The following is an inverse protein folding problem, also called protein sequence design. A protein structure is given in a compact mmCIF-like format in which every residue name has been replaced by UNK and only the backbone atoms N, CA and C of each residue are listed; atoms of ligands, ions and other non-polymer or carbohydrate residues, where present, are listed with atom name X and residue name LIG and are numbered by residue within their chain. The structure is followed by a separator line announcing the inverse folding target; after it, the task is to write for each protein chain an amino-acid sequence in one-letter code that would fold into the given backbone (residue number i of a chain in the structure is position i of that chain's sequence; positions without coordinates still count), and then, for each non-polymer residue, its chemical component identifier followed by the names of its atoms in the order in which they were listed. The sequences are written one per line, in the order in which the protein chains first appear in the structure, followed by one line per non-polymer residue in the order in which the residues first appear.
data_IF_920929085127
#
_entry.id   IF_920929085127
#
_cell.length_a   1.000
_cell.length_b   1.000
_cell.length_c   1.000
_cell.angle_alpha   90.00
_cell.angle_beta   90.00
_cell.angle_gamma   90.00
#
_symmetry.space_group_name_H-M   'P 1'
#
loop_
_entity.id
_entity.type
_entity.pdbx_description
1 polymer ?
#
# COMPACT_ATOMS: atom_id res chain seq x y z
N UNK A 1 12.59 -6.03 14.19
CA UNK A 1 12.33 -6.10 13.29
C UNK A 1 13.30 -5.29 12.39
N UNK A 2 14.11 -6.29 11.27
CA UNK A 2 15.01 -5.17 9.92
C UNK A 2 14.13 -4.22 9.37
N UNK A 3 13.92 -3.43 9.22
CA UNK A 3 13.65 -2.39 7.99
C UNK A 3 13.73 -2.48 6.87
N UNK A 4 12.87 -2.82 5.77
CA UNK A 4 12.83 -2.93 4.56
C UNK A 4 12.62 -2.27 3.06
N UNK A 5 13.31 -1.95 1.83
CA UNK A 5 12.10 -1.57 0.93
C UNK A 5 12.24 -2.77 0.26
N UNK A 6 10.98 -2.95 -0.76
CA UNK A 6 10.40 -3.43 -1.01
C UNK A 6 9.82 -2.91 -2.81
N UNK A 7 10.32 -3.43 -3.98
CA UNK A 7 10.16 -3.53 -5.27
C UNK A 7 9.24 -3.99 -5.66
N UNK A 8 8.06 -3.56 -6.03
CA UNK A 8 7.11 -4.24 -7.09
C UNK A 8 6.88 -2.95 -8.52
N UNK A 9 7.90 -2.28 -8.52
CA UNK A 9 7.85 -1.54 -10.15
C UNK A 9 7.11 -1.97 -11.06
N UNK A 10 6.83 -1.49 -12.19
CA UNK A 10 6.46 -2.25 -13.35
C UNK A 10 7.10 -1.42 -14.38
N UNK A 11 7.81 -0.28 -13.84
CA UNK A 11 8.74 0.43 -15.32
C UNK A 11 9.41 -0.35 -16.26
N UNK A 12 9.04 0.24 -17.35
CA UNK A 12 9.91 -0.95 -18.56
C UNK A 12 11.34 -1.25 -18.79
N UNK A 13 11.72 -2.00 -18.90
CA UNK A 13 13.08 -2.29 -18.90
C UNK A 13 13.85 -2.34 -17.36
N UNK A 14 13.08 -2.22 -16.47
CA UNK A 14 13.60 -2.08 -15.19
C UNK A 14 14.58 -3.48 -14.76
N UNK A 15 15.67 -3.57 -14.31
CA UNK A 15 16.60 -4.68 -13.67
C UNK A 15 16.13 -5.39 -12.71
N UNK A 16 16.00 -6.75 -12.18
CA UNK A 16 15.99 -7.19 -11.23
C UNK A 16 16.89 -8.55 -10.46
N UNK A 17 17.23 -8.04 -9.14
CA UNK A 17 16.91 -6.41 -8.67
C UNK A 17 17.31 -5.47 -9.02
N UNK A 18 16.50 -4.63 -8.49
CA UNK A 18 17.08 -2.57 -8.81
C UNK A 18 18.33 -2.42 -8.07
N UNK A 19 18.33 -3.16 -7.12
CA UNK A 19 19.18 -2.80 -6.13
C UNK A 19 19.44 -4.04 -5.16
N UNK A 20 20.71 -4.28 -4.69
CA UNK A 20 20.80 -5.21 -3.50
C UNK A 20 20.61 -5.07 -1.96
N UNK A 21 19.99 -3.79 -1.72
CA UNK A 21 19.56 -3.05 -0.61
C UNK A 21 17.81 -3.16 -0.76
N UNK A 22 17.49 -3.35 -1.86
CA UNK A 22 15.90 -3.48 -1.97
C UNK A 22 15.62 -4.89 -2.45
N UNK A 23 14.65 -5.28 -1.50
CA UNK A 23 13.98 -6.85 -1.97
C UNK A 23 13.14 -6.82 -2.22
N UNK A 24 13.18 -7.54 -3.27
CA UNK A 24 12.00 -8.02 -4.23
C UNK A 24 10.25 -7.89 -3.27
N UNK A 25 9.22 -7.65 -3.55
CA UNK A 25 7.82 -7.63 -2.97
C UNK A 25 7.50 -8.56 -4.17
N UNK A 26 6.27 -8.68 -3.64
CA UNK A 26 4.83 -9.30 -4.42
C UNK A 26 3.61 -8.79 -4.54
N UNK A 27 2.93 -8.91 -5.26
CA UNK A 27 1.09 -8.04 -5.37
C UNK A 27 0.76 -8.63 -6.67
N UNK A 28 -0.53 -9.00 -6.46
CA UNK A 28 -1.60 -9.72 -6.91
C UNK A 28 -2.50 -8.73 -7.02
N UNK A 29 -2.86 -8.69 -8.39
CA UNK A 29 -4.04 -7.83 -9.02
C UNK A 29 -4.89 -8.66 -8.68
N UNK A 30 -6.30 -8.14 -8.16
CA UNK A 30 -7.79 -8.67 -8.92
C UNK A 30 -8.10 -9.54 -9.65
N UNK A 31 -7.70 -9.07 -10.77
CA UNK A 31 -7.69 -9.74 -11.82
C UNK A 31 -6.74 -11.28 -12.54
N UNK A 32 -6.18 -11.56 -11.12
CA UNK A 32 -5.47 -12.51 -11.55
C UNK A 32 -5.73 -13.71 -10.83
N UNK A 33 -7.68 -13.30 -10.10
CA UNK A 33 -7.99 -13.79 -8.82
C UNK A 33 -9.42 -13.99 -9.24
N UNK A 34 -9.81 -13.39 -10.45
CA UNK A 34 -10.99 -13.36 -10.71
C UNK A 34 -11.18 -13.79 -12.25
N UNK A 35 -11.41 -14.87 -12.89
CA UNK A 35 -11.61 -15.43 -14.29
C UNK A 35 -12.34 -14.58 -15.35
N UNK A 36 -13.12 -13.56 -14.85
CA UNK A 36 -13.74 -12.91 -15.62
C UNK A 36 -14.11 -11.44 -15.41
N UNK A 37 -14.32 -10.29 -16.12
CA UNK A 37 -14.23 -9.00 -15.53
C UNK A 37 -15.34 -8.80 -14.41
N UNK A 38 -16.02 -9.62 -13.83
CA UNK A 38 -16.83 -9.19 -12.86
C UNK A 38 -15.84 -9.67 -11.99
N UNK A 39 -15.17 -8.67 -10.88
CA UNK A 39 -15.10 -8.99 -10.01
C UNK A 39 -15.31 -8.90 -8.65
N UNK A 40 -16.99 -8.29 -8.59
CA UNK A 40 -18.08 -8.45 -7.39
C UNK A 40 -18.52 -9.74 -6.30
N UNK A 41 -18.46 -10.44 -7.42
CA UNK A 41 -18.11 -12.14 -6.36
C UNK A 41 -17.26 -12.61 -5.35
N UNK A 42 -17.57 -13.50 -4.82
CA UNK A 42 -16.51 -14.01 -4.02
C UNK A 42 -15.49 -14.83 -4.80
N UNK A 43 -14.11 -14.92 -4.40
CA UNK A 43 -13.26 -15.39 -4.87
C UNK A 43 -13.26 -17.37 -4.57
N UNK A 44 -12.95 -17.93 -4.85
CA UNK A 44 -12.95 -19.47 -5.35
C UNK A 44 -12.30 -20.03 -4.89
N UNK A 45 -11.91 -21.23 -4.09
CA UNK A 45 -11.36 -21.84 -3.54
C UNK A 45 -9.93 -22.09 -4.18
N UNK A 46 -10.41 -22.62 -5.75
CA UNK A 46 -9.64 -22.99 -6.20
C UNK A 46 -8.47 -21.82 -6.88
N UNK A 47 -9.22 -20.37 -6.99
CA UNK A 47 -8.07 -19.21 -6.91
C UNK A 47 -7.36 -19.09 -5.84
N UNK A 48 -7.69 -19.39 -4.67
CA UNK A 48 -7.13 -19.23 -3.45
C UNK A 48 -6.02 -19.89 -3.58
N UNK A 49 -6.03 -21.02 -3.56
CA UNK A 49 -5.07 -22.68 -3.88
C UNK A 49 -4.09 -22.44 -4.96
N UNK A 50 -4.28 -21.62 -6.17
CA UNK A 50 -3.30 -20.83 -7.07
C UNK A 50 -2.64 -20.16 -6.74
N UNK A 51 -3.22 -18.82 -5.76
CA UNK A 51 -2.18 -17.60 -5.91
C UNK A 51 -1.07 -18.23 -3.86
N UNK A 52 -1.76 -19.33 -3.32
CA UNK A 52 -0.83 -19.83 -2.39
C UNK A 52 0.15 -20.43 -2.75
N UNK A 53 -0.16 -21.57 -3.95
CA UNK A 53 0.92 -22.48 -4.72
C UNK A 53 1.82 -21.52 -5.75
N UNK A 54 1.34 -20.81 -6.00
CA UNK A 54 2.02 -19.49 -6.94
C UNK A 54 3.65 -18.89 -5.86
N UNK A 55 2.66 -18.37 -4.78
CA UNK A 55 3.17 -17.80 -3.89
C UNK A 55 4.76 -18.39 -3.20
N UNK A 56 3.92 -19.65 -2.55
CA UNK A 56 5.01 -20.42 -2.46
C UNK A 56 6.26 -20.91 -3.40
N UNK A 57 5.42 -20.95 -4.51
CA UNK A 57 6.62 -21.58 -5.96
C UNK A 57 7.61 -20.38 -6.08
N UNK A 58 7.58 -19.16 -5.93
CA UNK A 58 8.18 -17.95 -6.21
C UNK A 58 9.42 -17.88 -4.97
N UNK A 59 9.63 -19.26 -4.22
CA UNK A 59 10.68 -19.53 -2.88
C UNK A 59 10.95 -18.27 -2.29
N UNK A 60 10.31 -17.11 -2.31
CA UNK A 60 10.50 -16.25 -1.59
C UNK A 60 11.47 -16.23 -0.13
N UNK A 61 12.21 -15.10 0.51
CA UNK A 61 12.82 -16.03 2.25
C UNK A 61 10.86 -15.86 2.55
N UNK A 62 11.45 -16.67 4.58
CA UNK A 62 10.15 -16.60 5.15
C UNK A 62 9.69 -15.09 5.28
N UNK A 63 9.02 -14.84 5.72
CA UNK A 63 8.12 -13.64 6.42
C UNK A 63 8.32 -12.64 5.23
N UNK A 64 8.03 -13.06 4.07
CA UNK A 64 8.07 -11.48 3.09
C UNK A 64 6.63 -11.31 3.08
N UNK A 65 6.40 -9.71 3.02
CA UNK A 65 5.32 -9.01 2.61
C UNK A 65 4.22 -9.56 1.13
N UNK A 66 3.21 -10.05 0.93
CA UNK A 66 2.88 -10.15 -0.23
C UNK A 66 0.93 -9.08 0.03
N UNK A 67 0.91 -8.48 -0.66
CA UNK A 67 0.06 -7.66 -1.11
C UNK A 67 -0.63 -8.44 -2.04
N UNK A 68 -2.44 -8.63 -1.48
CA UNK A 68 -3.44 -8.82 -2.39
C UNK A 68 -4.05 -7.44 -2.70
N UNK A 69 -4.36 -6.84 -4.08
CA UNK A 69 -4.89 -5.76 -4.36
C UNK A 69 -6.46 -6.42 -5.23
N UNK A 70 -7.35 -5.97 -4.15
CA UNK A 70 -8.30 -6.07 -4.67
C UNK A 70 -9.53 -4.89 -4.18
N UNK A 71 -10.03 -3.91 -4.80
CA UNK A 71 -10.56 -2.65 -4.90
C UNK A 71 -12.05 -2.93 -5.61
N UNK A 72 -12.37 -4.04 -6.20
CA UNK A 72 -13.97 -4.43 -6.42
C UNK A 72 -14.90 -4.67 -5.25
N UNK A 73 -14.29 -4.77 -4.11
CA UNK A 73 -15.13 -4.54 -2.93
C UNK A 73 -15.30 -3.57 -2.21
N UNK A 74 -16.33 -3.07 -2.00
CA UNK A 74 -16.65 -1.74 -1.20
C UNK A 74 -16.44 -2.13 0.03
N UNK A 75 -15.79 -0.96 0.89
CA UNK A 75 -15.60 -1.56 2.12
C UNK A 75 -16.20 0.21 2.87
N UNK A 76 -16.24 0.82 2.25
CA UNK A 76 -16.26 2.27 2.58
C UNK A 76 -16.04 3.34 1.22
N UNK A 77 -16.47 4.24 1.28
CA UNK A 77 -16.53 5.16 0.33
C UNK A 77 -16.47 6.71 1.18
N UNK A 78 -15.15 7.40 0.40
CA UNK A 78 -14.56 8.81 1.17
C UNK A 78 -15.33 10.20 0.49
N UNK A 79 -15.51 9.84 -0.80
CA UNK A 79 -15.79 10.50 -2.36
C UNK A 79 -17.63 11.39 -1.55
N UNK A 80 -17.56 12.19 -1.12
CA UNK A 80 -19.18 13.12 -1.02
C UNK A 80 -20.09 12.41 -1.75
N UNK A 81 -20.80 11.73 -1.19
CA UNK A 81 -22.30 11.48 -2.31
C UNK A 81 -22.39 10.12 -1.95
N UNK A 82 -21.25 8.86 -1.96
CA UNK A 82 -21.11 7.71 -2.06
C UNK A 82 -21.16 7.03 -0.86
N UNK A 83 -22.52 6.49 0.00
CA UNK A 83 -22.68 6.02 0.89
C UNK A 83 -22.73 4.47 0.94
N UNK A 84 -21.73 3.65 0.75
CA UNK A 84 -21.79 1.76 0.68
C UNK A 84 -22.69 1.72 2.25
N UNK A 85 -23.60 0.94 1.92
CA UNK A 85 -24.37 0.74 3.26
C UNK A 85 -23.54 -0.08 4.24
N UNK A 86 -24.03 -0.38 5.83
CA UNK A 86 -23.26 -1.30 6.33
C UNK A 86 -23.01 -2.89 6.09
N UNK A 87 -24.63 -3.17 5.43
CA UNK A 87 -24.87 -4.93 5.13
C UNK A 87 -24.23 -5.18 3.70
N UNK A 88 -23.73 -3.80 3.02
CA UNK A 88 -22.92 -4.48 1.88
C UNK A 88 -21.33 -4.20 2.15
N UNK A 89 -20.89 -3.54 3.37
CA UNK A 89 -19.58 -3.52 3.40
C UNK A 89 -19.09 -4.63 4.50
N UNK A 90 -20.21 -5.02 5.26
CA UNK A 90 -20.01 -6.03 6.20
C UNK A 90 -19.96 -7.16 5.00
N UNK A 91 -20.63 -7.40 3.87
CA UNK A 91 -20.69 -9.03 3.03
C UNK A 91 -19.17 -8.44 2.38
N UNK A 92 -18.37 -7.32 1.82
CA UNK A 92 -17.67 -7.09 1.43
C UNK A 92 -16.18 -7.06 2.32
N UNK A 93 -16.55 -7.07 4.06
CA UNK A 93 -15.49 -7.07 4.50
C UNK A 93 -15.32 -8.86 5.03
N UNK A 94 -16.50 -9.78 4.76
CA UNK A 94 -16.38 -11.06 5.34
C UNK A 94 -15.67 -12.06 4.00
N UNK A 95 -15.79 -11.10 2.13
CA UNK A 95 -15.05 -11.64 1.48
C UNK A 95 -13.58 -11.71 1.68
N UNK A 96 -13.59 -10.30 2.14
CA UNK A 96 -11.66 -10.26 1.95
C UNK A 96 -11.35 -11.00 3.39
N UNK A 97 -11.71 -11.10 4.83
CA UNK A 97 -11.50 -12.46 5.52
C UNK A 97 -11.42 -13.62 5.42
N UNK A 98 -12.14 -14.36 4.69
CA UNK A 98 -12.72 -15.46 3.98
C UNK A 98 -11.33 -15.80 2.88
N UNK A 99 -11.02 -14.79 2.06
CA UNK A 99 -9.59 -15.03 0.88
C UNK A 99 -8.31 -14.72 2.03
N UNK A 100 -8.48 -14.05 2.39
CA UNK A 100 -7.12 -13.98 3.18
C UNK A 100 -6.79 -15.19 3.99
N UNK A 101 -7.68 -15.67 5.04
CA UNK A 101 -7.16 -17.45 5.76
C UNK A 101 -7.36 -18.00 4.79
N UNK A 102 -7.54 -18.27 3.63
CA UNK A 102 -7.38 -19.46 2.59
C UNK A 102 -5.89 -18.87 2.31
N UNK A 103 -5.66 -17.73 1.41
CA UNK A 103 -4.03 -17.78 1.36
C UNK A 103 -3.44 -18.28 1.94
N UNK A 104 -3.73 -17.77 3.53
CA UNK A 104 -2.52 -18.05 4.57
C UNK A 104 -2.45 -19.75 5.09
N UNK A 105 -3.85 -19.93 4.60
CA UNK A 105 -3.38 -21.48 5.22
C UNK A 105 -2.83 -22.20 4.29
N UNK A 106 -2.70 -21.86 2.89
CA UNK A 106 -1.83 -22.65 1.43
C UNK A 106 -0.27 -21.84 1.48
N UNK A 107 0.11 -20.57 2.94
CA UNK A 107 1.04 -20.44 2.10
C UNK A 107 1.66 -19.63 3.65
N UNK A 108 1.62 -20.91 4.84
CA UNK A 108 1.89 -20.23 5.81
C UNK A 108 3.09 -19.39 6.37
N UNK A 109 3.82 -19.67 5.48
CA UNK A 109 5.54 -19.05 6.04
C UNK A 109 5.40 -17.50 5.24
N UNK A 110 4.56 -17.03 4.60
CA UNK A 110 4.81 -15.93 4.07
C UNK A 110 3.34 -15.00 4.79
N UNK A 111 3.97 -13.18 4.89
CA UNK A 111 2.81 -12.59 5.26
C UNK A 111 1.46 -11.87 4.26
N UNK A 112 0.68 -11.63 4.64
CA UNK A 112 -0.55 -11.42 3.75
C UNK A 112 -1.09 -9.99 4.69
N UNK A 113 -1.26 -8.97 3.49
CA UNK A 113 -2.57 -8.34 3.71
C UNK A 113 -2.59 -7.41 2.26
N UNK A 114 -4.12 -6.54 2.33
CA UNK A 114 -4.30 -5.87 1.10
C UNK A 114 -3.61 -4.48 1.15
N UNK A 115 -3.78 -4.16 -0.54
CA UNK A 115 -3.61 -2.84 -0.65
C UNK A 115 -4.89 -2.07 0.14
N UNK A 116 -4.77 -0.83 0.50
CA UNK A 116 -5.59 -0.17 1.15
C UNK A 116 -6.96 -0.41 1.53
N UNK A 117 -7.39 -1.87 1.62
CA UNK A 117 -8.50 -2.43 1.78
C UNK A 117 -8.94 -2.12 3.44
N UNK A 118 -7.91 -2.41 4.56
CA UNK A 118 -8.12 -2.32 5.96
C UNK A 118 -7.82 -0.94 6.41
N UNK A 119 -7.34 0.50 5.08
CA UNK A 119 -7.49 1.64 5.66
C UNK A 119 -8.15 2.54 4.73
N UNK A 120 -8.95 3.81 4.99
CA UNK A 120 -8.73 4.53 4.45
C UNK A 120 -7.99 4.74 3.34
N UNK A 121 -8.39 5.38 2.09
CA UNK A 121 -7.23 5.89 1.08
C UNK A 121 -6.59 6.93 1.45
N UNK A 122 -5.59 7.39 1.27
CA UNK A 122 -4.76 8.53 1.89
C UNK A 122 -5.56 9.66 1.06
N UNK A 123 -5.78 9.66 0.02
CA UNK A 123 -6.71 11.39 -0.68
C UNK A 123 -7.83 11.19 0.74
N UNK A 124 -8.42 10.81 1.38
CA UNK A 124 -9.53 11.17 2.42
C UNK A 124 -8.43 11.37 3.54
N UNK A 125 -7.42 10.84 4.18
CA UNK A 125 -6.41 11.63 5.04
C UNK A 125 -5.97 13.27 4.77
N UNK A 126 -5.63 13.18 3.60
CA UNK A 126 -5.46 14.16 2.66
C UNK A 126 -6.24 15.11 2.45
N UNK A 127 -7.32 15.51 2.18
CA UNK A 127 -8.33 16.17 1.93
C UNK A 127 -8.41 16.55 3.49
N UNK A 128 -8.72 15.88 4.43
CA UNK A 128 -9.79 16.13 6.17
C UNK A 128 -8.44 17.36 6.42
N UNK A 129 -6.89 16.52 6.27
CA UNK A 129 -5.68 17.50 6.84
C UNK A 129 -6.24 19.45 6.48
N UNK A 130 -6.80 19.48 5.21
CA UNK A 130 -7.01 20.79 4.74
C UNK A 130 -8.09 21.49 4.70
N UNK A 131 -9.10 20.89 5.72
CA UNK A 131 -10.51 20.95 5.89
C UNK A 131 -10.94 21.78 7.16
N UNK A 132 -11.18 22.95 6.85
CA UNK A 132 -12.15 23.68 8.55
C UNK A 132 -12.48 22.66 9.19
N UNK A 133 -13.37 21.31 8.75
CA UNK A 133 -14.35 20.82 9.81
C UNK A 133 -13.13 19.44 9.77
N UNK A 134 -11.69 19.39 10.06
CA UNK A 134 -11.14 18.37 10.08
C UNK A 134 -11.44 17.26 11.16
N UNK A 135 -11.48 17.41 12.33
CA UNK A 135 -11.91 17.14 13.45
C UNK A 135 -13.02 16.21 13.44
N UNK A 136 -14.05 16.82 12.87
CA UNK A 136 -15.23 15.97 12.66
C UNK A 136 -14.82 14.44 11.58
N UNK A 137 -14.50 15.36 10.52
CA UNK A 137 -14.07 14.22 9.93
C UNK A 137 -13.37 13.34 9.58
N UNK A 138 -12.33 13.31 10.49
CA UNK A 138 -11.64 12.65 11.63
C UNK A 138 -12.31 11.59 12.25
N UNK A 139 -13.14 12.45 12.83
CA UNK A 139 -14.02 11.14 14.10
C UNK A 139 -14.98 10.20 13.17
N UNK A 140 -15.37 10.76 12.13
CA UNK A 140 -16.35 9.97 11.22
C UNK A 140 -15.29 9.08 10.47
N UNK A 141 -14.52 9.39 10.01
CA UNK A 141 -13.63 8.38 9.44
C UNK A 141 -13.24 7.37 10.30
N UNK A 142 -12.87 7.19 11.14
CA UNK A 142 -12.35 6.43 12.83
C UNK A 142 -13.29 5.74 12.61
N UNK A 143 -14.50 5.98 12.85
CA UNK A 143 -15.94 5.17 13.25
C UNK A 143 -15.80 3.98 11.90
N UNK A 144 -16.15 4.71 10.44
CA UNK A 144 -16.11 3.65 9.84
C UNK A 144 -14.70 2.65 9.79
N UNK A 145 -13.60 3.04 9.81
CA UNK A 145 -12.40 2.07 10.51
C UNK A 145 -12.98 1.83 11.19
N UNK A 146 -13.37 1.70 12.25
CA UNK A 146 -13.85 0.44 13.14
C UNK A 146 -14.53 -0.64 12.68
N UNK A 147 -15.21 -0.46 11.75
CA UNK A 147 -15.79 -1.80 10.83
C UNK A 147 -14.64 -2.74 10.51
N UNK A 148 -13.75 -2.12 9.80
CA UNK A 148 -12.33 -2.44 8.95
C UNK A 148 -11.73 -3.73 10.27
N UNK A 149 -12.10 -3.45 11.41
CA UNK A 149 -11.15 -4.03 12.43
C UNK A 149 -10.99 -5.48 12.26
N UNK A 150 -11.82 -5.68 12.03
CA UNK A 150 -12.28 -7.45 11.93
C UNK A 150 -11.40 -8.24 10.59
N UNK A 151 -11.70 -7.28 9.52
CA UNK A 151 -10.32 -7.35 8.68
C UNK A 151 -8.80 -7.26 8.58
N UNK A 152 -8.23 -6.11 9.52
CA UNK A 152 -7.44 -5.56 9.93
C UNK A 152 -6.61 -6.57 10.92
N UNK A 153 -7.37 -7.02 11.58
CA UNK A 153 -7.02 -8.05 12.43
C UNK A 153 -6.55 -9.54 11.61
N UNK A 154 -7.18 -10.10 10.52
CA UNK A 154 -6.37 -11.11 10.14
C UNK A 154 -5.71 -10.88 9.19
N UNK A 155 -5.33 -9.71 8.72
CA UNK A 155 -3.82 -9.11 8.15
C UNK A 155 -2.70 -9.64 9.04
N UNK A 156 -1.55 -10.29 8.22
CA UNK A 156 -0.33 -9.95 8.93
C UNK A 156 0.41 -8.36 8.68
N UNK A 157 -0.02 -7.82 7.15
CA UNK A 157 1.06 -6.65 7.01
C UNK A 157 -0.50 -6.08 6.57
N UNK A 158 -0.36 -4.64 6.57
CA UNK A 158 -0.78 -3.38 6.05
C UNK A 158 -0.34 -2.54 5.24
N UNK A 159 -1.09 -2.59 4.20
CA UNK A 159 -0.11 -1.63 3.40
C UNK A 159 -1.38 -0.81 2.74
N UNK A 160 -1.43 0.68 3.52
CA UNK A 160 -1.59 1.95 3.38
C UNK A 160 -1.14 2.28 2.00
N UNK A 161 -2.33 3.14 1.40
CA UNK A 161 -1.37 3.60 0.27
C UNK A 161 -1.12 5.49 0.77
N UNK A 162 0.62 5.17 0.52
CA UNK A 162 0.73 6.75 0.93
C UNK A 162 1.66 7.44 -0.49
N UNK A 163 0.72 7.64 -1.35
CA UNK A 163 0.93 8.17 -2.32
C UNK A 163 0.63 10.05 -2.55
N UNK A 164 1.74 10.39 -2.94
CA UNK A 164 1.72 12.00 -3.18
C UNK A 164 1.08 13.08 -3.78
N UNK A 165 0.42 13.74 -3.10
CA UNK A 165 -1.00 14.62 -4.04
C UNK A 165 -0.28 16.14 -4.42
N UNK A 166 0.64 16.43 -3.36
CA UNK A 166 1.20 17.83 -3.20
C UNK A 166 2.53 18.05 -3.17
N UNK A 167 3.00 19.22 -3.29
CA UNK A 167 4.58 19.15 -3.62
C UNK A 167 5.11 19.43 -1.76
N UNK A 168 3.97 19.48 -0.85
CA UNK A 168 4.40 20.09 0.54
C UNK A 168 4.72 19.31 1.14
N UNK A 169 5.74 19.02 1.80
CA UNK A 169 6.63 17.89 2.59
C UNK A 169 5.51 17.70 3.92
N UNK A 170 5.27 19.07 4.06
CA UNK A 170 4.40 19.02 5.71
C UNK A 170 3.15 18.94 5.25
N UNK A 171 2.23 18.61 4.50
CA UNK A 171 0.82 18.01 4.16
C UNK A 171 1.23 16.64 4.12
N UNK A 172 2.13 16.32 3.35
CA UNK A 172 2.23 15.03 3.15
C UNK A 172 2.77 13.89 4.65
N UNK A 173 3.43 14.85 5.02
CA UNK A 173 4.07 14.25 6.71
C UNK A 173 2.82 14.10 7.56
N UNK A 174 2.27 15.50 7.52
CA UNK A 174 0.69 15.09 8.83
C UNK A 174 -0.62 13.96 7.98
N UNK A 175 -0.68 13.72 6.55
CA UNK A 175 -1.19 12.92 6.46
C UNK A 175 -0.43 11.56 6.40
N UNK A 176 0.99 11.38 6.19
CA UNK A 176 1.49 10.11 6.54
C UNK A 176 1.43 9.71 8.21
N UNK A 177 1.32 10.84 9.20
CA UNK A 177 1.57 9.94 10.61
C UNK A 177 -0.26 9.76 10.78
N UNK A 178 -0.91 10.45 10.32
CA UNK A 178 -2.61 9.87 10.77
C UNK A 178 -2.67 8.49 10.22
N UNK A 179 -2.74 8.34 8.86
CA UNK A 179 -2.49 6.86 8.32
C UNK A 179 -1.88 5.92 9.19
N UNK A 180 -0.48 6.51 9.47
CA UNK A 180 0.22 4.87 10.43
C UNK A 180 -0.23 4.98 11.61
N UNK A 181 -1.11 5.90 12.56
CA UNK A 181 -1.40 6.20 13.79
C UNK A 181 -3.08 5.24 13.43
N UNK A 182 -3.54 5.57 12.24
CA UNK A 182 -5.24 4.62 12.18
C UNK A 182 -4.58 3.29 11.81
N UNK A 183 -3.71 3.08 11.32
CA UNK A 183 -2.93 1.77 11.06
C UNK A 183 -2.57 1.10 12.03
N UNK A 184 -1.89 1.46 13.36
CA UNK A 184 -1.43 1.18 14.77
C UNK A 184 -2.89 0.62 15.53
N UNK A 185 -4.17 1.80 15.50
CA UNK A 185 -5.20 1.34 15.76
C UNK A 185 -6.41 0.48 15.26
N UNK A 186 -6.20 0.19 13.97
CA UNK A 186 -6.74 -0.83 13.52
C UNK A 186 -6.02 -2.53 13.96
N UNK A 187 -4.82 -2.29 14.01
CA UNK A 187 -4.17 -3.76 14.15
C UNK A 187 -3.25 -3.09 14.90
N UNK A 188 -2.42 -3.28 15.77
CA UNK A 188 -1.45 -2.70 16.83
C UNK A 188 -0.04 -4.08 16.60
N UNK A 189 -0.44 -5.15 16.03
CA UNK A 189 0.52 -6.32 15.92
C UNK A 189 0.59 -6.31 14.32
N UNK A 190 -0.14 -5.97 13.90
CA UNK A 190 0.66 -5.71 12.19
C UNK A 190 1.80 -5.67 12.07
N UNK A 191 2.65 -5.43 11.22
CA UNK A 191 3.37 -4.86 9.99
C UNK A 191 2.61 -4.01 9.38
N UNK A 192 3.47 -2.68 9.57
CA UNK A 192 3.09 -1.54 8.29
C UNK A 192 3.64 -1.49 7.24
N UNK A 193 3.34 -1.52 6.38
CA UNK A 193 4.29 -0.82 5.06
C UNK A 193 3.58 -0.16 4.05
N UNK A 194 3.98 0.65 4.33
CA UNK A 194 3.33 1.79 3.46
C UNK A 194 3.69 1.67 1.79
N UNK A 195 2.91 2.21 0.30
CA UNK A 195 2.87 2.28 -0.74
C UNK A 195 3.36 3.18 -0.75
N UNK A 196 4.78 3.66 -1.81
CA UNK A 196 5.23 4.91 -2.03
C UNK A 196 5.22 4.76 -3.53
N UNK A 197 5.05 5.49 -4.62
CA UNK A 197 4.65 5.70 -5.62
C UNK A 197 6.01 7.17 -5.80
N UNK A 198 7.57 7.18 -7.08
CA UNK A 198 8.20 7.86 -7.11
C UNK A 198 7.52 9.30 -7.76
N UNK A 199 6.13 8.99 -8.26
CA UNK A 199 5.63 9.91 -9.53
C UNK A 199 4.25 10.66 -8.39
N UNK A 200 4.03 12.00 -8.80
CA UNK A 200 3.08 12.97 -7.82
C UNK A 200 1.63 11.80 -8.65
N UNK A 201 0.67 11.84 -7.97
CA UNK A 201 -0.38 10.63 -8.27
C UNK A 201 -1.45 11.94 -9.08
N UNK A 202 -1.45 11.27 -10.49
CA UNK A 202 -2.19 11.89 -11.67
C UNK A 202 -3.32 12.50 -11.47
N UNK A 203 -4.25 12.28 -10.50
CA UNK A 203 -5.57 12.77 -10.20
C UNK A 203 -5.49 13.98 -9.01
N UNK A 204 -4.21 14.29 -8.46
CA UNK A 204 -4.09 14.80 -7.43
C UNK A 204 -4.19 16.24 -7.43
N UNK A 205 -4.96 17.04 -6.17
CA UNK A 205 -5.57 18.27 -6.30
C UNK A 205 -4.38 19.29 -6.22
N UNK A 206 -3.23 18.92 -6.49
CA UNK A 206 -2.35 20.27 -7.07
C UNK A 206 -1.72 20.11 -8.08
N UNK A 207 -2.17 19.35 -9.38
CA UNK A 207 -2.24 19.40 -10.82
C UNK A 207 -0.58 18.64 -11.60
N UNK A 208 -0.01 18.42 -10.49
CA UNK A 208 1.77 18.11 -10.33
C UNK A 208 1.54 16.43 -11.07
N UNK A 209 0.48 15.78 -11.23
CA UNK A 209 0.31 14.26 -11.53
C UNK A 209 1.40 13.74 -12.80
N UNK A 210 1.94 12.47 -12.66
CA UNK A 210 2.60 11.83 -13.11
C UNK A 210 4.37 12.09 -13.36
N UNK A 211 4.51 13.62 -12.91
CA UNK A 211 6.05 14.01 -12.46
C UNK A 211 6.79 13.34 -11.67
N UNK A 212 8.03 12.67 -11.32
CA UNK A 212 8.69 12.59 -10.68
C UNK A 212 8.74 13.87 -9.64
N UNK A 213 8.46 12.97 -7.93
CA UNK A 213 8.76 13.87 -6.89
C UNK A 213 10.75 14.23 -6.98
N UNK A 214 10.69 15.29 -5.97
CA UNK A 214 11.67 16.34 -5.76
C UNK A 214 12.73 14.94 -4.96
N UNK A 215 13.92 15.44 -4.91
CA UNK A 215 14.81 14.21 -3.90
C UNK A 215 14.85 14.81 -2.22
N UNK A 216 14.52 16.20 -2.27
CA UNK A 216 13.92 16.33 -0.38
C UNK A 216 12.89 15.97 0.11
N UNK A 217 11.40 15.87 -0.92
CA UNK A 217 10.26 15.37 -0.65
C UNK A 217 10.39 14.19 -0.38
N UNK A 218 10.85 13.30 -1.47
CA UNK A 218 11.49 11.61 -1.75
C UNK A 218 12.09 11.34 -0.11
N UNK A 219 13.38 11.73 0.36
CA UNK A 219 14.11 12.19 1.39
C UNK A 219 13.10 11.82 2.61
N UNK A 220 12.08 13.00 3.04
CA UNK A 220 11.05 12.83 3.88
C UNK A 220 10.23 11.53 3.71
N UNK A 221 9.87 11.66 3.13
CA UNK A 221 9.23 9.94 2.72
C UNK A 221 9.69 8.85 3.46
N UNK A 222 11.14 8.66 2.67
CA UNK A 222 11.92 7.79 3.51
C UNK A 222 12.08 7.86 4.64
N UNK A 223 12.44 8.78 5.46
CA UNK A 223 12.77 9.08 6.54
C UNK A 223 11.66 8.64 7.84
N UNK A 224 10.22 9.27 6.84
CA UNK A 224 9.43 8.96 7.67
C UNK A 224 8.44 7.43 7.70
N UNK A 225 8.69 6.77 6.81
CA UNK A 225 8.64 5.55 6.60
C UNK A 225 9.77 4.38 7.36
N UNK A 226 11.21 5.20 7.60
CA UNK A 226 12.04 4.53 8.53
C UNK A 226 11.80 4.74 10.39
N UNK A 227 11.03 5.60 10.36
CA UNK A 227 10.43 6.10 11.84
C UNK A 227 9.06 5.85 12.10
N UNK A 228 8.40 5.70 11.08
CA UNK A 228 7.20 5.09 11.90
C UNK A 228 6.56 3.33 11.03
N UNK A 229 7.30 3.13 10.47
CA UNK A 229 6.46 1.56 9.30
C UNK A 229 7.62 0.87 9.56
N UNK A 230 7.69 -0.67 9.28
CA UNK A 230 8.42 -1.55 9.36
C UNK A 230 8.85 -1.81 8.37
N UNK A 231 8.73 -1.04 6.62
CA UNK A 231 9.37 -1.34 5.68
C UNK A 231 8.63 -0.02 5.01
N UNK A 232 8.69 0.07 3.18
CA UNK A 232 8.53 0.61 2.20
C UNK A 232 8.19 -0.58 1.42
N UNK A 233 7.17 -0.30 0.32
CA UNK A 233 6.32 -0.93 -1.27
C UNK A 233 6.69 0.19 -2.03
N UNK A 234 7.68 0.15 -2.95
CA UNK A 234 7.81 1.27 -4.01
C UNK A 234 6.83 0.44 -5.13
N UNK A 235 5.78 1.06 -5.69
CA UNK A 235 5.20 0.82 -6.83
C UNK A 235 4.93 1.91 -8.09
N UNK A 236 4.49 1.43 -9.32
CA UNK A 236 4.41 2.69 -10.51
C UNK A 236 3.59 1.81 -11.34
N UNK A 237 3.53 2.87 -11.86
CA UNK A 237 2.40 2.21 -13.55
C UNK A 237 3.54 2.04 -14.10
N UNK A 238 3.28 0.93 -15.18
CA UNK A 238 3.74 0.97 -16.74
C UNK A 238 4.06 2.11 -17.69
N UNK A 239 3.57 2.93 -17.27
CA UNK A 239 3.59 4.27 -18.75
C UNK A 239 5.25 4.85 -19.07
N UNK A 240 6.18 4.52 -18.01
CA UNK A 240 7.53 5.16 -17.74
C UNK A 240 8.59 3.96 -17.76
N UNK A 241 9.65 4.30 -18.94
CA UNK A 241 10.72 3.77 -18.61
C UNK A 241 11.62 3.59 -17.30
N UNK A 242 12.41 2.51 -17.29
CA UNK A 242 12.99 2.81 -15.90
C UNK A 242 14.29 3.31 -16.69
N UNK A 243 14.93 3.48 -17.83
CA UNK A 243 15.87 4.30 -17.81
C UNK A 243 15.55 6.28 -17.76
N UNK A 244 14.11 6.57 -17.62
CA UNK A 244 13.56 7.98 -16.97
C UNK A 244 13.58 7.53 -15.56
N UNK A 245 12.93 6.79 -15.57
CA UNK A 245 12.64 6.50 -13.85
C UNK A 245 13.81 6.87 -13.14
N UNK A 246 15.13 5.95 -13.29
CA UNK A 246 16.50 5.58 -12.88
C UNK A 246 17.24 7.05 -12.71
N UNK A 247 17.04 7.79 -13.69
CA UNK A 247 17.83 9.28 -13.97
C UNK A 247 16.85 10.43 -13.11
N UNK A 248 15.67 10.11 -12.48
CA UNK A 248 15.20 11.04 -12.24
C UNK A 248 15.47 11.39 -10.60
N UNK A 249 15.28 12.40 -9.57
CA UNK A 249 16.29 12.64 -8.67
C UNK A 249 15.77 11.73 -7.10
N UNK A 250 14.67 11.07 -7.30
CA UNK A 250 13.93 9.97 -6.46
C UNK A 250 15.09 8.90 -6.08
N UNK A 251 15.38 8.51 -7.44
CA UNK A 251 16.40 7.17 -7.26
C UNK A 251 17.66 7.51 -6.72
N UNK A 252 18.57 8.11 -7.05
CA UNK A 252 19.99 8.62 -6.58
C UNK A 252 19.64 9.24 -5.11
N UNK A 253 18.59 9.88 -4.52
CA UNK A 253 18.19 9.85 -3.11
C UNK A 253 18.07 8.54 -2.44
N UNK A 254 16.97 7.23 -3.08
CA UNK A 254 16.90 6.44 -2.59
C UNK A 254 18.32 5.54 -2.20
N UNK A 255 19.38 5.53 -3.51
CA UNK A 255 20.64 5.10 -3.16
C UNK A 255 21.54 5.92 -1.65
N UNK A 256 21.17 7.14 -1.75
CA UNK A 256 21.92 8.18 -0.30
C UNK A 256 21.17 7.81 0.98
N UNK A 257 20.07 7.31 0.63
CA UNK A 257 18.96 7.19 2.01
C UNK A 257 19.71 5.39 2.43
N UNK A 258 19.62 4.53 1.60
CA UNK A 258 20.01 3.35 2.01
C UNK A 258 21.30 3.12 2.87
N UNK A 259 22.09 4.01 2.09
CA UNK A 259 23.81 4.15 2.02
C UNK A 259 24.05 4.62 3.78
N UNK A 260 23.41 6.04 3.84
CA UNK A 260 23.05 6.56 5.14
C UNK A 260 22.36 5.70 6.52
N UNK A 261 21.51 4.62 5.98
CA UNK A 261 21.46 3.80 6.85
C UNK A 261 21.84 1.97 7.10
N UNK A 262 23.00 2.36 6.58
CA UNK A 262 23.86 1.29 6.33
C UNK A 262 23.17 -0.25 5.69
N UNK A 263 22.53 -0.03 4.86
CA UNK A 263 21.92 -0.62 4.16
C UNK A 263 22.27 -1.16 3.41
N UNK A 264 23.11 -0.55 2.22
CA UNK A 264 23.93 -0.82 1.21
C UNK A 264 24.15 0.57 0.61
N UNK A 265 25.33 0.38 0.37
CA UNK A 265 26.18 1.52 -0.41
C UNK A 265 26.30 0.81 -2.12
N UNK A 266 26.43 1.40 -2.55
CA UNK A 266 26.26 1.66 -4.42
C UNK A 266 28.02 1.55 -4.79
#
# INVERSE_FOLDING_TARGET
MTWNLYDVMTYTGKPSPISPGIKAGKIYYEAQFFPTADHTGPVSAGAMSAIAANAVALNLPTQTPICLDIESWPVYTVAAGDTVSLDKADESITKYVNWIKGVKAGAPNLLFGYFGAALPMEDGFYAISKSAEASRIRGSMRMKNTLLRRLARECDVLFPSCYTFSESAAEWAESFRMVMAEARHLNPSAQIIPFLWPQFYANGPGGVGGAFIPADLWRTQLELCWQLAGGAMLWSSNTVTWADASAAPWWAETQAFLCAKGIYCA
#
